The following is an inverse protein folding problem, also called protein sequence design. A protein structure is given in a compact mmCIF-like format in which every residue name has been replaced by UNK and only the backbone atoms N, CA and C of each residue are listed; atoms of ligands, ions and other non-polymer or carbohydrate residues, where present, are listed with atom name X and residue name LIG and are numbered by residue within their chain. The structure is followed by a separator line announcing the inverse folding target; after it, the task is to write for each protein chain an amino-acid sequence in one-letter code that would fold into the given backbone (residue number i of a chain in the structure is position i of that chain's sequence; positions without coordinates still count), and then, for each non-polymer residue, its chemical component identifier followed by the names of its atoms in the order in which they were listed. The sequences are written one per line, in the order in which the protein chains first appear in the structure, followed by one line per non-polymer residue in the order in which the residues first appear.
data_IF_067588052745
#
_entry.id   IF_067588052745
#
_cell.length_a   1.000
_cell.length_b   1.000
_cell.length_c   1.000
_cell.angle_alpha   90.00
_cell.angle_beta   90.00
_cell.angle_gamma   90.00
#
_symmetry.space_group_name_H-M   'P 1'
#
loop_
_entity.id
_entity.type
_entity.pdbx_description
1 polymer ?
#
# COMPACT_ATOMS: atom_id res chain seq x y z
N UNK A 1 3.63 -8.68 82.72
CA UNK A 1 3.86 -7.66 82.27
C UNK A 1 4.28 -7.61 81.13
N UNK A 2 3.62 -7.67 80.10
CA UNK A 2 4.55 -7.95 78.52
C UNK A 2 4.04 -6.56 77.88
N UNK A 3 4.72 -5.60 77.37
CA UNK A 3 4.88 -4.80 76.08
C UNK A 3 4.98 -5.14 75.35
N UNK A 4 3.80 -5.26 74.18
CA UNK A 4 3.73 -5.52 72.56
C UNK A 4 4.23 -4.15 71.86
N UNK A 5 5.02 -4.11 71.61
CA UNK A 5 5.68 -2.84 70.51
C UNK A 5 5.61 -3.18 69.60
N UNK A 6 4.02 -2.01 68.52
CA UNK A 6 3.83 -2.24 67.34
C UNK A 6 4.89 -1.44 66.50
N UNK A 7 4.94 -2.69 65.30
CA UNK A 7 5.99 -1.54 64.19
C UNK A 7 4.91 -1.28 63.30
N UNK A 8 4.82 -0.07 63.07
CA UNK A 8 4.20 0.77 61.73
C UNK A 8 4.98 0.29 60.95
N UNK A 9 4.28 0.21 59.59
CA UNK A 9 4.84 -0.20 58.08
C UNK A 9 4.59 0.93 57.95
N UNK A 10 5.64 1.95 57.95
CA UNK A 10 5.35 2.76 56.62
C UNK A 10 6.37 2.14 55.65
N UNK A 11 5.12 2.23 54.38
CA UNK A 11 5.11 1.91 53.38
C UNK A 11 5.18 3.42 52.32
N UNK A 12 6.47 3.54 51.76
CA UNK A 12 6.93 4.59 51.23
C UNK A 12 5.63 4.32 49.63
N UNK A 13 5.35 5.76 49.62
CA UNK A 13 3.61 5.97 48.66
C UNK A 13 5.02 6.17 47.68
N UNK A 14 5.67 5.51 46.62
CA UNK A 14 5.82 5.40 45.26
C UNK A 14 5.13 5.96 43.90
N UNK A 15 5.50 7.62 44.09
CA UNK A 15 4.78 8.22 43.30
C UNK A 15 5.44 7.70 41.88
N UNK A 16 4.27 6.67 41.40
CA UNK A 16 4.36 6.91 39.98
C UNK A 16 4.13 7.69 38.80
N UNK A 17 5.54 8.39 38.72
CA UNK A 17 5.37 9.35 37.90
C UNK A 17 5.24 8.55 36.79
N UNK A 18 4.20 9.09 35.84
CA UNK A 18 3.61 8.96 34.66
C UNK A 18 4.57 8.15 33.36
N UNK A 19 5.47 7.42 33.59
CA UNK A 19 6.22 7.32 32.57
C UNK A 19 5.03 6.78 31.50
N UNK A 20 5.45 7.22 30.32
CA UNK A 20 4.71 6.51 29.04
C UNK A 20 5.50 4.76 29.03
N UNK A 21 4.66 4.13 28.80
CA UNK A 21 4.86 2.60 28.45
C UNK A 21 5.14 2.61 27.15
N UNK A 22 6.25 3.06 26.39
CA UNK A 22 6.53 2.92 25.45
C UNK A 22 6.91 1.19 24.78
N UNK A 23 5.35 1.35 23.90
CA UNK A 23 5.41 0.33 23.36
C UNK A 23 6.21 -0.46 22.68
N UNK A 24 7.06 -1.36 22.55
CA UNK A 24 7.74 -1.49 21.08
C UNK A 24 7.02 -0.96 19.88
N UNK A 25 7.77 -1.27 18.86
CA UNK A 25 6.86 -0.75 17.93
C UNK A 25 6.42 -2.53 17.30
N UNK A 26 5.29 -2.60 16.55
CA UNK A 26 4.77 -3.92 16.16
C UNK A 26 5.40 -4.15 15.11
N UNK A 27 6.26 -3.68 13.96
CA UNK A 27 7.19 -4.10 13.05
C UNK A 27 7.82 -3.97 12.81
N UNK A 28 8.86 -4.31 12.13
CA UNK A 28 10.33 -3.86 11.92
C UNK A 28 10.43 -3.43 10.27
N UNK A 29 11.16 -2.55 10.13
CA UNK A 29 11.45 -2.28 8.28
C UNK A 29 12.64 -3.09 7.93
N UNK A 30 12.34 -4.06 6.67
CA UNK A 30 13.51 -4.69 6.44
C UNK A 30 13.67 -3.84 4.84
N UNK A 31 14.99 -3.88 4.26
CA UNK A 31 15.03 -3.52 3.06
C UNK A 31 15.72 -5.00 1.96
N UNK A 32 14.56 -5.05 1.21
CA UNK A 32 14.47 -6.36 0.24
C UNK A 32 15.14 -5.98 -1.02
N UNK A 33 16.36 -6.40 -1.49
CA UNK A 33 17.18 -6.44 -2.68
C UNK A 33 16.12 -6.96 -4.12
N UNK A 34 15.90 -6.19 -5.03
CA UNK A 34 15.24 -6.47 -6.35
C UNK A 34 15.89 -6.28 -7.69
N UNK A 35 16.97 -6.52 -7.99
CA UNK A 35 17.58 -6.94 -8.84
C UNK A 35 18.07 -5.00 -9.00
N UNK A 36 19.05 -4.19 -8.48
CA UNK A 36 19.80 -3.29 -8.09
C UNK A 36 18.88 -2.31 -7.14
N UNK A 37 17.83 -2.76 -6.43
CA UNK A 37 17.54 -1.61 -5.80
C UNK A 37 16.48 -2.30 -4.70
N UNK A 38 16.77 -1.63 -3.57
CA UNK A 38 16.65 -1.44 -1.94
C UNK A 38 15.22 -1.46 -1.82
N UNK A 39 14.03 -2.32 -1.87
CA UNK A 39 13.04 -1.74 -1.64
C UNK A 39 12.41 -2.15 0.54
N UNK A 40 12.27 -1.01 0.75
CA UNK A 40 11.90 -0.91 1.92
C UNK A 40 10.58 -1.63 2.23
N UNK A 41 10.56 -2.70 3.43
CA UNK A 41 9.21 -3.32 3.12
C UNK A 41 9.02 -3.49 4.93
N UNK A 42 7.70 -4.36 5.11
CA UNK A 42 7.39 -4.54 6.32
C UNK A 42 6.58 -6.17 6.31
N UNK A 43 7.26 -6.72 6.85
CA UNK A 43 6.87 -8.50 6.56
C UNK A 43 6.62 -8.92 8.12
N UNK A 44 5.03 -9.79 7.69
CA UNK A 44 4.58 -10.23 9.08
C UNK A 44 3.61 -11.52 8.36
N UNK A 45 2.82 -11.90 9.95
CA UNK A 45 2.16 -12.86 9.55
C UNK A 45 2.11 -14.43 9.40
N UNK A 46 1.57 -15.52 8.94
CA UNK A 46 1.97 -16.74 9.35
C UNK A 46 0.79 -17.66 7.79
N UNK A 47 0.92 -18.49 7.45
CA UNK A 47 0.28 -19.35 5.90
C UNK A 47 0.96 -19.64 4.92
N UNK A 48 0.13 -20.35 3.92
CA UNK A 48 0.57 -20.59 3.24
C UNK A 48 0.72 -19.93 1.70
N UNK A 49 -0.34 -18.73 1.43
CA UNK A 49 -0.39 -17.82 1.10
C UNK A 49 0.49 -16.44 1.42
N UNK A 50 1.05 -16.11 0.56
CA UNK A 50 1.43 -14.27 0.61
C UNK A 50 0.74 -13.76 -0.02
N UNK A 51 0.15 -12.42 0.43
CA UNK A 51 -0.34 -10.79 0.61
C UNK A 51 0.90 -10.26 0.05
N UNK A 52 0.80 -9.80 -1.35
CA UNK A 52 2.07 -8.81 -1.42
C UNK A 52 1.14 -7.17 -1.73
N UNK A 53 1.27 -6.43 -1.28
CA UNK A 53 0.41 -4.91 -1.43
C UNK A 53 1.32 -3.88 -1.60
N UNK A 54 0.98 -3.48 -2.93
CA UNK A 54 1.56 -2.33 -3.56
C UNK A 54 0.74 -0.85 -3.68
N UNK A 55 1.34 0.12 -3.28
CA UNK A 55 0.84 1.47 -3.04
C UNK A 55 0.88 2.37 -4.61
N UNK A 56 0.05 3.62 -4.01
CA UNK A 56 -0.21 4.59 -5.04
C UNK A 56 0.22 5.37 -5.62
N UNK A 57 0.98 5.84 -6.52
CA UNK A 57 1.29 7.12 -6.88
C UNK A 57 1.79 8.16 -5.92
N UNK A 58 2.96 8.76 -5.46
CA UNK A 58 3.23 9.38 -3.89
C UNK A 58 3.12 9.20 -2.51
N UNK A 59 2.13 7.95 -2.82
CA UNK A 59 1.92 7.30 -1.08
C UNK A 59 3.46 6.40 -0.93
N UNK A 60 2.92 5.35 0.08
CA UNK A 60 4.02 4.59 0.51
C UNK A 60 3.42 3.64 1.74
N UNK A 61 3.98 2.47 2.06
CA UNK A 61 3.59 1.29 2.81
C UNK A 61 2.88 1.74 3.60
N UNK A 62 2.73 2.31 4.75
CA UNK A 62 2.32 2.97 5.79
C UNK A 62 -0.03 3.40 5.17
N UNK A 63 0.02 3.63 3.76
CA UNK A 63 -1.18 4.10 3.21
C UNK A 63 -1.65 1.86 3.55
N UNK A 64 -1.52 0.77 4.09
CA UNK A 64 -1.73 -0.31 4.11
C UNK A 64 -1.78 -0.44 5.80
N UNK A 65 -1.27 0.18 6.82
CA UNK A 65 -1.08 0.25 7.75
C UNK A 65 -2.64 -0.30 9.05
N UNK A 66 -3.82 0.15 8.56
CA UNK A 66 -4.77 -0.03 8.77
C UNK A 66 -5.39 -1.35 8.29
N UNK A 67 -5.02 -1.92 7.34
CA UNK A 67 -5.57 -3.32 6.65
C UNK A 67 -4.45 -3.62 6.80
N UNK A 68 -3.26 -4.12 7.30
CA UNK A 68 -1.36 -4.96 7.23
C UNK A 68 -1.91 -5.76 8.91
N UNK A 69 -2.64 -5.98 9.87
CA UNK A 69 -2.64 -6.17 10.49
C UNK A 69 -3.97 -7.33 11.10
N UNK A 70 -5.22 -6.80 10.69
CA UNK A 70 -5.85 -7.62 10.51
C UNK A 70 -5.90 -9.26 9.39
N UNK A 71 -4.85 -8.63 8.21
CA UNK A 71 -4.63 -9.79 7.19
C UNK A 71 -3.12 -10.99 7.52
N UNK A 72 -2.36 -10.32 8.50
CA UNK A 72 -1.42 -11.05 9.01
C UNK A 72 -1.75 -12.17 9.87
N UNK A 73 -3.09 -11.94 10.41
CA UNK A 73 -3.60 -13.25 11.17
C UNK A 73 -3.81 -14.44 10.69
N UNK A 74 -4.05 -14.54 9.48
CA UNK A 74 -4.54 -15.37 8.03
C UNK A 74 -3.20 -16.01 7.00
N UNK A 75 -2.64 -14.59 6.90
CA UNK A 75 -1.77 -14.79 5.76
C UNK A 75 -0.25 -14.33 6.19
N UNK A 76 0.49 -14.87 5.32
CA UNK A 76 2.52 -14.08 5.16
C UNK A 76 1.87 -12.77 4.48
N UNK A 77 2.11 -11.61 4.86
CA UNK A 77 1.88 -10.43 4.14
C UNK A 77 3.34 -9.62 4.20
N UNK A 78 3.32 -8.77 2.95
CA UNK A 78 4.70 -7.78 2.42
C UNK A 78 4.11 -7.06 2.00
N UNK A 79 4.27 -5.49 2.61
CA UNK A 79 4.23 -4.40 1.97
C UNK A 79 5.35 -3.65 1.92
N UNK A 80 5.33 -2.88 0.54
CA UNK A 80 6.70 -2.52 -0.04
C UNK A 80 6.60 -1.14 -0.32
N UNK A 81 7.52 -0.30 -0.05
CA UNK A 81 7.76 1.32 -0.87
C UNK A 81 8.02 0.69 -2.48
N UNK A 82 7.43 1.12 -3.37
CA UNK A 82 7.86 1.22 -4.63
C UNK A 82 9.20 2.02 -5.11
N UNK A 83 9.68 1.71 -5.85
CA UNK A 83 10.92 2.03 -6.36
C UNK A 83 10.61 3.55 -7.09
N UNK A 84 11.54 4.46 -5.88
CA UNK A 84 11.13 6.21 -6.10
C UNK A 84 10.29 6.35 -5.05
N UNK A 85 9.68 5.89 -4.57
CA UNK A 85 9.01 6.04 -3.17
C UNK A 85 9.43 5.80 -2.03
N UNK A 86 8.58 6.40 -0.78
CA UNK A 86 8.85 5.94 0.48
C UNK A 86 10.52 5.92 0.85
N UNK A 87 10.85 4.95 1.77
CA UNK A 87 12.27 4.55 2.06
C UNK A 87 13.17 3.90 1.07
N UNK A 88 12.04 3.59 -0.15
CA UNK A 88 12.80 2.71 -1.21
C UNK A 88 14.19 3.47 -2.30
N UNK A 89 14.97 2.76 -2.40
CA UNK A 89 15.89 3.26 -3.57
C UNK A 89 15.00 4.40 -4.48
N UNK A 90 15.75 5.34 -4.84
CA UNK A 90 15.40 6.44 -6.02
C UNK A 90 16.22 6.22 -6.85
N UNK A 91 16.19 5.37 -7.63
CA UNK A 91 17.32 5.04 -8.96
C UNK A 91 17.38 5.96 -9.94
N UNK A 92 18.18 6.61 -10.61
CA UNK A 92 18.62 7.17 -11.95
C UNK A 92 18.30 6.62 -13.16
N UNK A 93 16.97 5.67 -13.24
CA UNK A 93 16.37 4.99 -14.18
C UNK A 93 14.81 5.41 -14.73
N UNK A 94 14.71 4.82 -16.20
CA UNK A 94 12.86 4.81 -16.65
C UNK A 94 12.38 4.10 -15.36
N UNK A 95 11.01 5.12 -14.88
CA UNK A 95 10.00 4.53 -14.04
C UNK A 95 8.67 4.05 -14.96
N UNK A 96 9.31 3.16 -15.78
CA UNK A 96 8.23 2.44 -16.86
C UNK A 96 7.23 1.25 -15.80
N UNK A 97 5.73 0.86 -16.28
CA UNK A 97 4.98 0.23 -15.82
C UNK A 97 6.06 -1.03 -15.88
N UNK A 98 6.94 -1.68 -16.90
CA UNK A 98 7.25 -2.82 -17.35
C UNK A 98 8.93 -2.62 -16.19
N UNK A 99 9.36 -1.96 -15.85
CA UNK A 99 10.45 -1.85 -14.96
C UNK A 99 10.20 -1.64 -13.81
N UNK A 100 8.88 -1.20 -13.04
CA UNK A 100 8.41 -1.22 -12.13
C UNK A 100 7.71 -2.56 -11.81
N UNK A 101 7.34 -3.21 -12.49
CA UNK A 101 6.48 -4.55 -12.70
C UNK A 101 7.90 -5.56 -11.94
N UNK A 102 8.95 -5.20 -13.31
CA UNK A 102 10.23 -6.30 -13.48
C UNK A 102 10.81 -5.87 -12.22
N UNK A 103 10.96 -5.04 -11.12
CA UNK A 103 11.57 -5.18 -9.50
C UNK A 103 10.17 -6.04 -8.73
N UNK A 104 8.96 -5.78 -9.15
CA UNK A 104 8.20 -6.52 -8.28
C UNK A 104 8.69 -8.17 -8.85
N UNK A 105 8.39 -8.41 -9.91
CA UNK A 105 8.62 -9.82 -9.75
C UNK A 105 9.84 -10.75 -9.37
N UNK A 106 10.97 -9.86 -9.49
CA UNK A 106 12.31 -9.81 -8.86
C UNK A 106 11.79 -10.04 -7.26
N UNK A 107 11.48 -9.17 -6.50
CA UNK A 107 10.95 -9.34 -5.07
C UNK A 107 10.11 -11.04 -5.28
N UNK A 108 8.94 -11.16 -6.08
CA UNK A 108 8.36 -12.43 -5.83
C UNK A 108 9.59 -13.31 -5.95
N UNK A 109 9.75 -13.55 -6.60
CA UNK A 109 11.18 -14.93 -7.36
C UNK A 109 11.52 -14.94 -6.06
N UNK A 110 12.43 -14.02 -5.25
CA UNK A 110 13.31 -13.83 -3.91
C UNK A 110 12.90 -14.34 -2.75
N UNK A 111 11.65 -13.59 -2.68
CA UNK A 111 11.66 -13.58 -1.39
C UNK A 111 9.46 -14.35 -0.83
N UNK A 112 9.39 -14.97 -1.71
CA UNK A 112 8.17 -15.54 -1.43
C UNK A 112 7.63 -16.97 -2.37
N UNK A 113 6.97 -17.60 -1.86
CA UNK A 113 6.48 -18.99 -2.42
C UNK A 113 5.07 -18.54 -3.23
N UNK A 114 4.70 -19.68 -4.21
CA UNK A 114 3.54 -19.48 -4.95
C UNK A 114 2.65 -20.61 -4.01
N UNK A 115 1.34 -19.87 -3.74
CA UNK A 115 0.47 -18.91 -4.19
C UNK A 115 0.75 -17.88 -3.43
N UNK A 116 0.70 -16.43 -4.85
CA UNK A 116 1.05 -15.41 -4.04
C UNK A 116 -0.40 -14.54 -4.94
N UNK A 117 -0.53 -13.52 -3.94
CA UNK A 117 -1.65 -12.33 -4.34
C UNK A 117 -1.23 -11.36 -4.45
N UNK A 118 -1.68 -10.49 -5.65
CA UNK A 118 -1.40 -9.20 -5.38
C UNK A 118 -2.44 -8.29 -4.89
N UNK A 119 -1.87 -7.30 -4.24
CA UNK A 119 -2.77 -6.52 -3.65
C UNK A 119 -2.78 -5.06 -4.22
N UNK A 120 -3.17 -4.08 -4.80
CA UNK A 120 -2.60 -3.05 -5.96
C UNK A 120 -3.61 -2.23 -5.73
N UNK A 121 -3.39 -0.95 -5.60
CA UNK A 121 -4.05 0.44 -4.87
C UNK A 121 -3.52 1.43 -6.36
N UNK A 122 -4.62 1.59 -7.17
CA UNK A 122 -4.31 3.20 -8.36
C UNK A 122 -2.82 2.56 -8.98
N UNK A 123 -1.75 3.07 -8.99
CA UNK A 123 -0.66 2.63 -9.78
C UNK A 123 -0.30 1.82 -9.69
N UNK A 124 -0.26 1.21 -8.01
CA UNK A 124 0.13 0.02 -7.97
C UNK A 124 -0.54 -1.14 -8.28
N UNK A 125 -2.00 -1.20 -8.36
CA UNK A 125 -2.86 -1.95 -9.63
C UNK A 125 -2.27 -2.23 -10.65
N UNK A 126 -1.77 -1.60 -11.39
CA UNK A 126 -1.55 -1.25 -12.81
C UNK A 126 -0.04 -2.23 -12.99
N UNK A 127 1.00 -1.99 -11.98
CA UNK A 127 1.91 -2.99 -11.43
C UNK A 127 1.55 -4.32 -11.09
N UNK A 128 0.36 -4.57 -10.13
CA UNK A 128 0.27 -5.94 -9.75
C UNK A 128 -0.41 -6.49 -11.23
N UNK A 129 -1.35 -5.86 -12.18
CA UNK A 129 -1.44 -6.77 -13.23
C UNK A 129 -0.43 -6.97 -14.07
N UNK A 130 0.72 -6.07 -14.41
CA UNK A 130 1.78 -6.02 -15.14
C UNK A 130 2.59 -7.08 -14.84
N UNK A 131 2.79 -7.25 -13.38
CA UNK A 131 2.90 -8.75 -13.18
C UNK A 131 3.01 -9.71 -12.63
N UNK A 132 1.37 -9.67 -12.60
CA UNK A 132 0.62 -11.11 -12.90
C UNK A 132 0.17 -11.56 -14.47
N UNK A 133 0.57 -11.00 -15.25
CA UNK A 133 0.64 -11.61 -17.14
C UNK A 133 1.83 -11.70 -16.71
N UNK A 134 2.82 -11.39 -16.14
CA UNK A 134 3.93 -12.21 -16.79
C UNK A 134 4.64 -13.36 -15.69
N UNK A 135 3.94 -13.43 -15.10
CA UNK A 135 3.88 -14.58 -13.75
C UNK A 135 2.81 -15.35 -13.43
N UNK A 136 2.49 -15.69 -14.53
CA UNK A 136 0.86 -16.33 -14.43
C UNK A 136 1.22 -17.88 -13.01
N UNK A 137 2.19 -18.58 -13.09
CA UNK A 137 2.40 -19.63 -12.41
C UNK A 137 2.45 -18.99 -10.92
N UNK A 138 2.71 -17.95 -10.18
CA UNK A 138 2.85 -17.64 -9.27
C UNK A 138 2.08 -16.45 -8.69
N UNK A 139 1.62 -15.81 -9.22
CA UNK A 139 0.09 -14.95 -8.90
C UNK A 139 -0.63 -15.75 -9.22
N UNK A 140 -1.90 -16.59 -8.18
CA UNK A 140 -2.75 -17.17 -7.92
C UNK A 140 -4.28 -15.76 -8.20
N UNK A 141 -4.49 -14.55 -7.38
CA UNK A 141 -4.81 -13.49 -7.72
C UNK A 141 -5.00 -12.34 -7.82
N UNK A 142 -5.47 -11.51 -7.58
CA UNK A 142 -5.41 -10.30 -7.58
C UNK A 142 -6.74 -9.35 -7.09
N UNK A 143 -6.11 -8.33 -6.08
CA UNK A 143 -7.01 -7.31 -5.46
C UNK A 143 -6.58 -6.10 -6.16
N UNK A 144 -7.53 -5.32 -6.50
CA UNK A 144 -7.34 -4.07 -7.40
C UNK A 144 -7.82 -2.95 -6.90
N UNK A 145 -7.46 -1.87 -6.15
CA UNK A 145 -8.46 -0.95 -5.63
C UNK A 145 -8.27 0.22 -6.36
N UNK A 146 -8.91 0.79 -6.91
CA UNK A 146 -9.14 2.03 -7.90
C UNK A 146 -8.15 1.90 -8.34
N UNK A 147 -8.04 1.32 -9.65
CA UNK A 147 -6.34 0.80 -10.14
C UNK A 147 -6.59 1.85 -11.58
N UNK A 148 -5.19 2.28 -11.66
CA UNK A 148 -4.90 2.94 -12.97
C UNK A 148 -5.00 2.61 -14.16
N UNK A 149 -5.67 2.92 -15.43
CA UNK A 149 -5.14 2.42 -16.16
C UNK A 149 -5.76 2.51 -17.92
N UNK A 150 -7.41 2.96 -17.75
CA UNK A 150 -8.31 2.26 -18.94
C UNK A 150 -9.06 3.93 -18.74
N UNK A 151 -8.88 4.95 -20.07
CA UNK A 151 -10.04 5.86 -20.17
C UNK A 151 -9.55 7.14 -19.15
N UNK A 152 -8.55 7.16 -18.56
CA UNK A 152 -8.38 8.25 -17.77
C UNK A 152 -7.37 8.65 -18.28
N UNK A 153 -6.94 9.37 -19.15
CA UNK A 153 -5.38 10.48 -19.89
C UNK A 153 -5.48 11.13 -18.07
N UNK A 154 -4.11 10.91 -17.86
CA UNK A 154 -3.56 11.57 -17.02
C UNK A 154 -3.08 13.37 -17.01
N UNK A 155 -3.63 13.52 -18.45
CA UNK A 155 -3.77 14.89 -18.92
C UNK A 155 -5.16 15.51 -18.92
N UNK A 156 -6.40 14.41 -18.73
CA UNK A 156 -7.72 14.40 -18.11
C UNK A 156 -7.91 14.86 -16.70
N UNK A 157 -7.25 14.10 -16.13
CA UNK A 157 -6.90 13.93 -14.63
C UNK A 157 -6.25 15.50 -14.28
N UNK A 158 -5.40 15.87 -14.99
CA UNK A 158 -4.48 16.24 -14.75
C UNK A 158 -5.15 17.93 -14.97
N UNK A 159 -5.63 17.85 -16.18
CA UNK A 159 -6.61 19.02 -16.69
C UNK A 159 -8.06 19.72 -15.70
N UNK A 160 -8.74 18.61 -15.57
CA UNK A 160 -9.92 18.40 -14.77
C UNK A 160 -9.01 19.04 -13.23
N UNK A 161 -7.88 18.71 -12.62
CA UNK A 161 -7.67 19.20 -11.51
C UNK A 161 -6.69 20.62 -11.92
N UNK A 162 -6.49 20.91 -13.60
CA UNK A 162 -5.74 22.48 -13.20
C UNK A 162 -6.81 23.38 -13.54
N UNK A 163 -7.54 23.50 -13.77
CA UNK A 163 -8.49 24.60 -13.60
C UNK A 163 -8.91 24.51 -12.43
N UNK A 164 -8.94 23.47 -11.44
CA UNK A 164 -9.32 23.52 -9.98
C UNK A 164 -8.08 23.56 -9.19
N UNK A 165 -6.88 24.04 -9.58
CA UNK A 165 -5.09 23.42 -9.27
C UNK A 165 -5.02 23.92 -7.94
N UNK A 166 -5.27 25.35 -7.46
CA UNK A 166 -4.66 25.31 -6.38
C UNK A 166 -4.50 24.81 -5.27
N UNK A 167 -6.08 25.42 -5.07
CA UNK A 167 -6.60 25.16 -4.15
C UNK A 167 -6.93 23.61 -3.82
N UNK A 168 -6.95 22.42 -4.47
CA UNK A 168 -6.88 21.02 -4.40
C UNK A 168 -6.03 20.40 -4.78
N UNK A 169 -4.85 20.70 -4.83
CA UNK A 169 -3.70 19.78 -5.03
C UNK A 169 -3.14 20.53 -3.57
N UNK A 170 -3.09 21.80 -3.00
CA UNK A 170 -2.70 21.68 -1.85
C UNK A 170 -3.63 21.22 -1.00
N UNK A 171 -5.22 20.91 -0.94
CA UNK A 171 -5.63 20.56 -0.12
C UNK A 171 -5.55 18.78 -0.14
N UNK A 172 -5.30 17.94 -0.96
CA UNK A 172 -5.03 16.66 -1.56
C UNK A 172 -3.87 16.56 -0.70
N UNK A 173 -2.95 17.02 -1.04
CA UNK A 173 -1.67 17.14 -0.39
C UNK A 173 -1.39 17.35 0.97
N UNK A 174 -1.91 18.54 1.68
CA UNK A 174 -2.42 18.68 2.85
C UNK A 174 -3.22 17.67 3.62
N UNK A 175 -4.23 16.98 3.29
CA UNK A 175 -4.80 15.61 3.82
C UNK A 175 -4.44 14.77 3.55
N UNK A 176 -3.13 14.19 2.63
CA UNK A 176 -2.96 13.14 2.31
C UNK A 176 -1.81 13.04 3.72
N UNK A 177 -0.94 13.94 3.82
CA UNK A 177 0.16 14.32 4.71
C UNK A 177 -0.02 13.96 6.35
N UNK A 178 -1.47 14.94 6.64
CA UNK A 178 -2.53 14.69 7.79
C UNK A 178 -2.99 13.52 8.01
N UNK A 179 -3.19 12.71 6.55
CA UNK A 179 -4.57 11.01 7.08
C UNK A 179 -3.46 10.13 6.73
N UNK A 180 -1.94 9.91 6.39
CA UNK A 180 -0.72 9.32 6.46
C UNK A 180 0.50 9.68 7.12
N UNK A 181 0.74 9.70 8.25
CA UNK A 181 1.93 10.36 8.40
C UNK A 181 3.05 9.26 7.97
N UNK A 182 4.27 9.77 7.44
CA UNK A 182 5.34 9.50 6.45
C UNK A 182 5.84 8.28 7.30
N UNK A 183 6.40 8.68 8.93
CA UNK A 183 6.63 7.97 9.65
C UNK A 183 5.78 7.89 10.94
N UNK A 184 5.97 6.57 11.40
CA UNK A 184 4.93 6.09 12.81
C UNK A 184 6.45 4.71 13.28
N UNK A 185 6.76 5.66 14.48
CA UNK A 185 7.53 4.64 15.00
C UNK A 185 7.19 3.63 16.11
N UNK A 186 5.71 4.12 16.23
CA UNK A 186 4.89 3.09 17.12
C UNK A 186 4.41 1.88 15.88
N UNK A 187 4.28 1.93 14.92
CA UNK A 187 4.24 0.82 14.54
C UNK A 187 5.47 0.02 13.21
N UNK A 188 6.53 1.25 13.18
CA UNK A 188 7.86 0.63 12.32
C UNK A 188 8.79 0.65 13.31
N UNK A 189 10.09 0.28 13.96
CA UNK A 189 10.98 0.33 13.82
C UNK A 189 11.90 0.45 12.39
N UNK A 190 12.35 1.55 12.96
CA UNK A 190 13.13 2.06 11.70
C UNK A 190 14.66 1.72 12.19
N UNK A 191 16.26 1.36 11.29
CA UNK A 191 17.44 2.14 12.09
C UNK A 191 17.24 2.78 11.97
N UNK A 192 17.69 3.87 12.91
CA UNK A 192 18.31 5.85 13.25
C UNK A 192 18.89 6.08 12.05
N UNK A 193 19.33 5.48 11.04
CA UNK A 193 20.07 6.36 10.03
C UNK A 193 18.88 6.24 8.49
N UNK A 194 17.50 5.68 8.18
CA UNK A 194 17.08 5.50 7.65
C UNK A 194 15.48 6.23 8.09
N UNK A 195 15.18 6.27 9.55
CA UNK A 195 14.14 7.01 9.81
C UNK A 195 14.18 8.57 9.36
N UNK A 196 14.75 8.91 9.22
CA UNK A 196 14.60 10.46 8.66
C UNK A 196 14.19 11.12 6.93
N UNK A 197 13.01 10.03 6.68
CA UNK A 197 12.68 10.50 5.41
C UNK A 197 11.73 11.62 5.58
N UNK A 198 11.73 12.68 4.60
CA UNK A 198 11.14 13.49 4.61
C UNK A 198 10.58 13.74 2.97
N UNK A 199 9.62 13.64 2.69
CA UNK A 199 9.50 13.39 1.14
C UNK A 199 9.60 15.14 0.40
N UNK A 200 9.32 15.97 1.47
CA UNK A 200 9.24 17.42 1.05
C UNK A 200 10.46 17.70 0.64
N UNK A 201 11.94 17.14 1.76
CA UNK A 201 12.84 17.84 1.80
C UNK A 201 14.01 16.90 0.61
N UNK A 202 13.61 16.16 0.56
CA UNK A 202 14.21 14.82 -0.40
C UNK A 202 13.95 15.60 -2.18
N UNK A 203 15.19 16.12 -2.65
CA UNK A 203 15.15 16.28 -3.76
C UNK A 203 14.99 14.52 -4.58
N UNK A 204 15.54 13.70 -4.62
CA UNK A 204 15.75 12.31 -4.80
C UNK A 204 14.17 11.75 -5.14
N UNK A 205 13.24 12.29 -3.72
CA UNK A 205 11.83 11.76 -4.44
C UNK A 205 11.21 12.99 -5.04
N UNK A 206 11.37 13.86 -5.08
CA UNK A 206 10.97 14.62 -5.97
C UNK A 206 11.19 14.77 -7.50
N UNK A 207 12.87 14.04 -7.87
CA UNK A 207 13.08 13.94 -9.09
C UNK A 207 12.42 12.80 -9.39
N UNK A 208 12.29 11.06 -8.73
CA UNK A 208 11.62 10.46 -9.16
C UNK A 208 10.19 9.96 -9.24
N UNK A 209 9.69 11.30 -8.38
CA UNK A 209 8.24 11.35 -8.53
C UNK A 209 7.65 11.98 -9.77
N UNK A 210 8.87 12.85 -10.57
CA UNK A 210 8.45 13.64 -11.84
C UNK A 210 8.86 12.72 -13.05
N UNK A 211 9.54 11.64 -12.61
CA UNK A 211 9.80 10.70 -13.62
C UNK A 211 9.01 9.76 -13.79
N UNK A 212 7.90 9.18 -12.92
CA UNK A 212 7.11 8.05 -13.05
C UNK A 212 5.96 8.84 -13.96
N UNK A 213 5.51 10.31 -13.46
CA UNK A 213 4.77 10.94 -14.32
C UNK A 213 5.03 11.01 -15.63
N UNK A 214 6.17 11.05 -16.01
CA UNK A 214 6.33 10.73 -17.11
C UNK A 214 6.63 9.77 -17.99
N UNK A 215 7.46 8.60 -17.63
CA UNK A 215 7.44 7.46 -17.89
C UNK A 215 6.64 6.40 -17.63
N UNK A 216 5.68 6.34 -16.83
CA UNK A 216 4.56 5.31 -16.49
C UNK A 216 3.65 5.03 -17.55
N UNK A 217 3.23 5.96 -18.44
CA UNK A 217 2.21 5.82 -19.54
C UNK A 217 0.91 5.57 -18.76
N UNK A 218 0.67 5.76 -17.82
CA UNK A 218 -1.01 5.48 -17.21
C UNK A 218 -2.36 5.22 -18.59
N UNK A 219 -2.19 5.65 -19.81
CA UNK A 219 -2.55 5.81 -20.27
C UNK A 219 -2.82 4.16 -21.08
N UNK A 220 -4.11 3.28 -22.05
CA UNK A 220 -3.58 2.29 -22.95
C UNK A 220 -3.42 1.33 -22.45
N UNK A 221 -3.70 0.89 -20.94
CA UNK A 221 -4.02 -0.36 -20.38
C UNK A 221 -4.61 -1.32 -20.46
N UNK A 222 -5.88 -1.07 -21.26
CA UNK A 222 -6.41 -1.92 -21.68
C UNK A 222 -6.09 -3.31 -22.31
N UNK A 223 -5.27 -3.24 -22.88
CA UNK A 223 -4.56 -4.37 -23.44
C UNK A 223 -4.15 -5.56 -22.14
N UNK A 224 -3.12 -4.92 -21.36
CA UNK A 224 -2.74 -5.49 -20.35
C UNK A 224 -3.97 -6.28 -19.27
N UNK A 225 -5.16 -5.54 -19.11
CA UNK A 225 -6.25 -5.96 -18.25
C UNK A 225 -6.46 -7.14 -19.11
N UNK A 226 -7.19 -6.93 -20.21
CA UNK A 226 -7.20 -8.11 -20.81
C UNK A 226 -6.63 -9.81 -21.04
N UNK A 227 -5.45 -9.08 -20.51
CA UNK A 227 -4.03 -10.85 -20.54
C UNK A 227 -4.43 -11.80 -19.41
N UNK A 228 -5.34 -11.01 -18.52
CA UNK A 228 -5.13 -11.31 -17.15
C UNK A 228 -6.17 -12.39 -17.37
N UNK A 229 -5.94 -13.73 -16.50
CA UNK A 229 -6.06 -15.40 -16.34
C UNK A 229 -7.08 -14.78 -14.93
N UNK A 230 -6.04 -14.68 -14.01
CA UNK A 230 -6.14 -15.01 -12.71
C UNK A 230 -7.52 -14.24 -12.40
N UNK A 231 -8.32 -14.53 -10.87
CA UNK A 231 -9.23 -13.95 -10.83
C UNK A 231 -9.07 -12.66 -9.62
N UNK A 232 -9.82 -11.86 -10.26
CA UNK A 232 -9.48 -10.50 -9.97
C UNK A 232 -10.66 -9.58 -9.00
N UNK A 233 -10.83 -9.68 -8.00
CA UNK A 233 -11.45 -8.47 -6.67
C UNK A 233 -11.04 -6.73 -7.02
N UNK A 234 -12.17 -6.13 -7.44
CA UNK A 234 -12.13 -4.77 -7.82
C UNK A 234 -13.00 -3.96 -6.53
N UNK A 235 -12.26 -3.03 -5.85
CA UNK A 235 -12.75 -2.46 -5.07
C UNK A 235 -12.72 -1.37 -5.58
N UNK A 236 -13.56 0.14 -5.61
CA UNK A 236 -13.91 1.00 -5.75
C UNK A 236 -14.42 2.30 -4.85
N UNK A 237 -14.23 3.40 -4.86
CA UNK A 237 -14.73 4.65 -3.93
C UNK A 237 -16.08 5.01 -4.82
N UNK A 238 -17.35 4.95 -4.67
CA UNK A 238 -18.27 5.46 -5.56
C UNK A 238 -18.05 7.39 -5.69
N UNK A 239 -17.50 7.74 -4.89
CA UNK A 239 -17.15 9.44 -4.70
C UNK A 239 -15.77 9.46 -5.27
N UNK A 240 -14.92 8.69 -6.22
CA UNK A 240 -13.56 8.51 -6.55
C UNK A 240 -13.24 9.94 -7.32
N UNK A 241 -12.17 10.94 -7.32
CA UNK A 241 -12.41 12.10 -7.92
C UNK A 241 -11.02 11.90 -8.35
N UNK A 242 -10.21 10.54 -8.29
CA UNK A 242 -8.96 10.80 -9.29
C UNK A 242 -8.94 9.75 -10.06
N UNK A 243 -10.04 8.26 -9.98
CA UNK A 243 -10.29 6.91 -10.67
C UNK A 243 -11.51 7.02 -10.70
N UNK A 244 -12.36 7.84 -11.85
CA UNK A 244 -14.01 8.02 -11.40
C UNK A 244 -14.19 6.00 -11.84
N UNK A 245 -15.40 6.16 -10.83
CA UNK A 245 -16.26 4.70 -10.59
C UNK A 245 -16.59 3.90 -11.68
N UNK A 246 -16.80 4.57 -12.85
CA UNK A 246 -17.18 4.51 -14.41
C UNK A 246 -16.19 3.52 -15.02
N UNK A 247 -14.61 4.18 -14.27
CA UNK A 247 -13.55 3.17 -15.31
C UNK A 247 -14.38 1.64 -14.79
N UNK A 248 -14.28 1.40 -13.49
CA UNK A 248 -14.52 0.16 -12.78
C UNK A 248 -15.56 -0.80 -14.15
N UNK A 249 -16.62 0.02 -14.86
CA UNK A 249 -17.55 -0.26 -15.54
C UNK A 249 -17.20 -0.97 -17.25
N UNK A 250 -15.49 -0.29 -17.11
CA UNK A 250 -15.01 -0.01 -18.72
C UNK A 250 -13.68 -1.69 -17.79
N UNK A 251 -13.19 -1.63 -16.95
CA UNK A 251 -12.57 -2.95 -16.63
C UNK A 251 -13.38 -4.10 -16.55
N UNK A 252 -14.32 -4.30 -15.73
CA UNK A 252 -15.77 -5.49 -15.98
C UNK A 252 -15.35 -6.30 -17.09
N UNK A 253 -15.66 -5.24 -18.27
CA UNK A 253 -15.71 -5.78 -19.58
C UNK A 253 -14.34 -6.54 -20.01
N UNK A 254 -13.55 -5.85 -19.72
CA UNK A 254 -12.15 -6.73 -20.17
C UNK A 254 -11.34 -7.72 -19.42
N UNK A 255 -11.87 -7.97 -17.95
CA UNK A 255 -11.19 -8.95 -17.02
C UNK A 255 -12.75 -10.39 -17.54
N UNK A 256 -11.71 -11.33 -17.69
CA UNK A 256 -12.80 -12.70 -18.27
C UNK A 256 -12.91 -13.37 -16.28
N UNK A 257 -12.96 -12.98 -15.50
CA UNK A 257 -13.03 -13.50 -13.68
C UNK A 257 -12.72 -12.60 -13.16
N UNK A 258 -14.06 -11.72 -12.59
CA UNK A 258 -13.80 -10.93 -11.67
C UNK A 258 -14.97 -10.30 -10.74
N UNK A 259 -14.92 -9.95 -9.54
CA UNK A 259 -16.24 -9.98 -8.77
C UNK A 259 -15.58 -7.92 -8.23
N UNK A 260 -16.73 -7.45 -8.20
CA UNK A 260 -16.94 -5.93 -7.82
C UNK A 260 -17.21 -5.40 -6.83
N UNK A 261 -16.85 -4.18 -5.91
CA UNK A 261 -17.17 -3.69 -4.58
C UNK A 261 -17.20 -2.29 -5.15
N UNK A 262 -18.20 -1.32 -4.85
CA UNK A 262 -17.97 0.13 -4.73
C UNK A 262 -18.52 0.34 -3.59
N UNK A 263 -18.16 0.99 -3.04
CA UNK A 263 -18.32 1.58 -1.42
C UNK A 263 -18.89 3.11 -1.68
N UNK A 264 -19.96 2.88 -0.95
CA UNK A 264 -20.54 4.18 -0.87
C UNK A 264 -20.19 5.08 0.10
N UNK A 265 -19.94 6.66 0.06
CA UNK A 265 -19.28 7.53 0.43
C UNK A 265 -17.77 7.71 0.92
N UNK A 266 -17.18 6.87 -0.35
CA UNK A 266 -15.54 6.46 -0.19
C UNK A 266 -15.14 7.12 -1.55
N UNK A 267 -13.65 7.96 -1.16
CA UNK A 267 -13.04 8.32 -2.18
C UNK A 267 -11.97 7.21 -2.62
N UNK A 268 -10.91 7.94 -3.26
CA UNK A 268 -9.52 7.23 -3.83
C UNK A 268 -9.09 6.42 -3.01
N UNK A 269 -9.24 6.26 -1.71
CA UNK A 269 -8.75 5.33 -1.19
C UNK A 269 -9.56 4.53 -0.11
N UNK A 270 -10.21 3.52 -0.67
CA UNK A 270 -10.83 2.56 0.51
C UNK A 270 -10.35 1.80 1.50
N UNK A 271 -9.06 1.47 1.24
CA UNK A 271 -8.14 0.60 2.27
C UNK A 271 -7.60 1.66 3.63
N UNK A 272 -7.76 3.05 3.32
CA UNK A 272 -7.76 4.04 4.63
C UNK A 272 -9.16 4.42 5.15
N UNK A 273 -10.17 4.74 3.92
CA UNK A 273 -11.34 5.40 4.49
C UNK A 273 -12.04 4.28 5.04
N UNK A 274 -12.12 3.13 4.32
CA UNK A 274 -13.18 1.95 5.09
C UNK A 274 -12.22 0.54 5.65
N UNK A 275 -11.33 0.72 6.11
CA UNK A 275 -10.31 -0.29 6.28
C UNK A 275 -11.09 -1.52 6.62
N UNK A 276 -12.14 -1.65 7.86
CA UNK A 276 -13.35 -3.07 8.07
C UNK A 276 -13.66 -3.26 6.65
N UNK A 277 -14.15 -2.67 6.52
CA UNK A 277 -14.90 -2.83 4.82
C UNK A 277 -14.12 -3.90 3.82
N UNK A 278 -13.07 -3.08 3.61
CA UNK A 278 -11.81 -3.83 2.96
C UNK A 278 -11.80 -4.81 3.27
N UNK A 279 -11.08 -5.23 4.49
CA UNK A 279 -10.28 -6.05 5.58
C UNK A 279 -11.82 -7.53 5.24
N UNK A 280 -13.16 -7.06 5.62
CA UNK A 280 -14.06 -7.96 5.02
C UNK A 280 -14.34 -8.83 3.93
N UNK A 281 -14.16 -7.44 2.73
CA UNK A 281 -14.14 -7.99 1.25
C UNK A 281 -12.86 -8.96 1.21
N UNK A 282 -11.55 -8.48 1.26
CA UNK A 282 -10.50 -9.26 1.21
C UNK A 282 -10.85 -10.61 1.77
N UNK A 283 -10.96 -10.48 2.81
CA UNK A 283 -10.46 -12.33 3.65
C UNK A 283 -12.17 -13.27 2.75
N UNK A 284 -12.99 -12.29 2.45
CA UNK A 284 -14.64 -13.16 1.40
C UNK A 284 -13.58 -13.97 0.42
N UNK A 285 -12.91 -12.79 -0.53
CA UNK A 285 -12.16 -13.20 -1.75
C UNK A 285 -11.40 -14.54 -1.56
N UNK A 286 -10.32 -14.35 -0.62
CA UNK A 286 -8.85 -14.79 -0.60
C UNK A 286 -9.29 -15.96 0.11
N UNK A 287 -10.27 -16.39 0.35
CA UNK A 287 -10.98 -18.18 0.92
C UNK A 287 -11.58 -18.63 -0.15
N UNK A 288 -11.70 -18.32 -1.48
CA UNK A 288 -12.11 -18.80 -2.36
C UNK A 288 -12.50 -18.19 -3.65
N UNK A 289 -10.63 -17.59 -4.50
CA UNK A 289 -10.71 -16.59 -5.29
C UNK A 289 -11.08 -17.21 -6.17
N UNK A 290 -12.58 -16.70 -7.03
CA UNK A 290 -13.07 -17.04 -8.04
C UNK A 290 -13.92 -15.92 -8.78
N UNK A 291 -14.83 -16.23 -9.60
CA UNK A 291 -15.86 -15.34 -10.64
C UNK A 291 -16.88 -15.38 -9.56
#
# INVERSE_FOLDING_TARGET
MHRRIAYLLVIPLLLLEGGEVHRPPRHRAEWLEAGGVELRAIRAGYGDTTLVLLHGYGEHLLTWRSVFDPLTRDYQVIAVDLPGFGGSDKPDRPYTLEAMAGTIQRLLRRYTEPPVILIGHSMGGAIAAATAVKEPGRVAALVLIAPAGIDVSLAGVLDSMSHRRSALIGAWEAARSSIIPMHDPDWIAESANRAKYDPALDPAFRSATARVLRDFQFEGLAALYRELRQPVQLIWGAADPVVPVQVADSLTKLLPCHQLAILDRTLHRPQVERPDTVVAILKRFLRQPGC
#
